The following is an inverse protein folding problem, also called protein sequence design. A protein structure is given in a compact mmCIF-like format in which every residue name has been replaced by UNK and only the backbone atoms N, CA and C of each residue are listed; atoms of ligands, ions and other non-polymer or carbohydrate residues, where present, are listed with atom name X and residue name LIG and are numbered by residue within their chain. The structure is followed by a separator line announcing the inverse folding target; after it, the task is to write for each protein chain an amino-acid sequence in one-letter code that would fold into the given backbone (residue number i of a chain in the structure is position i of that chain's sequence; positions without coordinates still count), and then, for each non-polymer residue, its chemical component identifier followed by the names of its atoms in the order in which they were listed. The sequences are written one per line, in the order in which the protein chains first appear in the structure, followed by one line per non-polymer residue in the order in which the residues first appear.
data_IF_292335195563
#
_entry.id   IF_292335195563
#
_cell.length_a   1.000
_cell.length_b   1.000
_cell.length_c   1.000
_cell.angle_alpha   90.00
_cell.angle_beta   90.00
_cell.angle_gamma   90.00
#
_symmetry.space_group_name_H-M   'P 1'
#
loop_
_entity.id
_entity.type
_entity.pdbx_description
1 polymer ?
#
# COMPACT_ATOMS: atom_id res chain seq x y z
N UNK A 1 -1.27 24.25 -11.75
CA UNK A 1 -1.76 23.38 -11.42
C UNK A 1 -1.25 21.63 -10.61
N UNK A 2 -1.73 21.67 -9.56
CA UNK A 2 -1.01 20.57 -9.18
C UNK A 2 -1.42 19.47 -8.73
N UNK A 3 -0.34 18.90 -10.13
CA UNK A 3 -0.20 17.04 -10.16
C UNK A 3 -0.27 16.74 -8.98
N UNK A 4 -0.87 15.92 -8.25
CA UNK A 4 -0.76 15.40 -7.28
C UNK A 4 0.43 14.04 -7.46
N UNK A 5 1.18 13.82 -6.66
CA UNK A 5 2.40 12.87 -6.77
C UNK A 5 1.91 11.63 -7.01
N UNK A 6 2.98 10.63 -7.93
CA UNK A 6 2.32 9.70 -7.90
C UNK A 6 1.95 8.65 -6.61
N UNK A 7 1.28 7.96 -6.63
CA UNK A 7 1.16 7.06 -5.56
C UNK A 7 2.02 5.94 -5.85
N UNK A 8 2.74 5.10 -4.57
CA UNK A 8 3.53 4.28 -5.00
C UNK A 8 3.01 2.85 -4.11
N UNK A 9 3.06 1.86 -4.72
CA UNK A 9 2.04 0.24 -4.54
C UNK A 9 3.16 0.41 -3.32
N UNK A 10 2.91 -0.14 -2.18
CA UNK A 10 3.32 -0.99 -0.78
C UNK A 10 3.71 -1.97 -0.84
N UNK A 11 3.07 -2.76 -1.91
CA UNK A 11 3.73 -4.17 -2.38
C UNK A 11 4.59 -4.78 -3.14
N UNK A 12 4.79 -3.93 -4.40
CA UNK A 12 5.75 -4.05 -5.67
C UNK A 12 6.74 -3.01 -6.09
N UNK A 13 6.11 -1.52 -4.82
CA UNK A 13 7.02 -0.25 -5.49
C UNK A 13 6.52 0.32 -6.51
N UNK A 14 5.62 0.22 -7.37
CA UNK A 14 5.21 0.27 -8.45
C UNK A 14 4.30 1.78 -8.51
N UNK A 15 4.83 2.56 -9.68
CA UNK A 15 4.44 4.23 -9.17
C UNK A 15 3.08 3.86 -10.16
N UNK A 16 1.85 4.31 -8.86
CA UNK A 16 0.87 4.30 -10.05
C UNK A 16 0.02 5.58 -10.51
N UNK A 17 0.18 5.65 -11.95
CA UNK A 17 -0.50 6.66 -12.31
C UNK A 17 -1.22 7.52 -11.73
N UNK A 18 -1.40 8.90 -12.02
CA UNK A 18 -2.59 9.97 -11.16
C UNK A 18 -3.69 9.70 -11.75
N UNK A 19 -4.17 8.90 -13.21
CA UNK A 19 -5.63 8.09 -13.65
C UNK A 19 -5.81 7.18 -12.54
N UNK A 20 -5.25 6.49 -12.21
CA UNK A 20 -5.59 4.68 -11.84
C UNK A 20 -5.47 5.09 -10.27
N UNK A 21 -6.07 4.51 -9.48
CA UNK A 21 -6.77 4.23 -7.85
C UNK A 21 -5.24 3.24 -7.88
N UNK A 22 -4.79 3.52 -6.40
CA UNK A 22 -4.11 2.10 -5.75
C UNK A 22 -5.30 1.52 -5.46
N UNK A 23 -6.43 1.21 -4.95
CA UNK A 23 -7.35 -0.08 -4.99
C UNK A 23 -7.53 -0.36 -5.67
N UNK A 24 -7.87 -0.11 -7.39
CA UNK A 24 -7.67 -0.84 -8.20
C UNK A 24 -6.49 -2.04 -8.68
N UNK A 25 -5.55 -0.84 -8.60
CA UNK A 25 -4.06 -1.56 -8.63
C UNK A 25 -4.27 -2.98 -7.88
N UNK A 26 -4.43 -2.77 -6.36
CA UNK A 26 -4.39 -3.94 -5.49
C UNK A 26 -5.31 -4.78 -5.86
N UNK A 27 -6.37 -4.29 -6.76
CA UNK A 27 -7.10 -5.96 -6.59
C UNK A 27 -7.11 -6.19 -8.34
N UNK A 28 -6.56 -5.51 -8.83
CA UNK A 28 -6.15 -6.48 -10.33
C UNK A 28 -4.42 -7.07 -10.29
N UNK A 29 -3.81 -6.38 -9.77
CA UNK A 29 -2.35 -7.15 -9.81
C UNK A 29 -1.72 -8.15 -8.61
N UNK A 30 -2.73 -7.65 -7.43
CA UNK A 30 -2.17 -8.36 -6.31
C UNK A 30 -3.58 -9.53 -6.11
N UNK A 31 -2.71 -10.47 -5.64
CA UNK A 31 -3.73 -11.65 -4.61
C UNK A 31 -3.84 -11.02 -3.32
N UNK A 32 -5.39 -12.13 -2.91
CA UNK A 32 -5.91 -11.52 -1.45
C UNK A 32 -4.92 -12.28 -0.60
N UNK A 33 -4.02 -13.23 -0.73
CA UNK A 33 -2.62 -13.40 0.17
C UNK A 33 -1.61 -12.06 0.49
N UNK A 34 -1.43 -11.79 -0.91
CA UNK A 34 -0.29 -10.76 -1.12
C UNK A 34 -1.03 -9.52 -0.10
N UNK A 35 -2.00 -9.21 -0.01
CA UNK A 35 -2.70 -7.73 0.30
C UNK A 35 -3.18 -8.59 2.21
N UNK A 36 -3.15 -9.56 2.50
CA UNK A 36 -3.34 -10.14 3.97
C UNK A 36 -2.51 -10.28 4.37
N UNK A 37 -0.97 -10.12 4.09
CA UNK A 37 -0.01 -10.24 3.96
C UNK A 37 0.94 -8.61 4.64
N UNK A 38 0.34 -7.89 4.02
CA UNK A 38 1.03 -6.09 3.63
C UNK A 38 0.20 -5.75 4.78
N UNK A 39 -1.31 -6.00 5.13
CA UNK A 39 -2.07 -5.69 6.18
C UNK A 39 -1.39 -6.30 7.45
N UNK A 40 -1.06 -7.55 7.47
CA UNK A 40 -0.51 -8.00 8.88
C UNK A 40 1.00 -7.49 9.16
N UNK A 41 2.17 -7.10 8.54
CA UNK A 41 2.68 -6.62 8.55
C UNK A 41 3.03 -5.27 9.38
N UNK A 42 1.93 -4.17 8.52
CA UNK A 42 1.38 -3.11 8.80
C UNK A 42 1.10 -2.79 10.35
N UNK A 43 -0.01 -4.12 10.73
CA UNK A 43 -0.39 -4.03 11.82
C UNK A 43 1.03 -3.97 12.93
N UNK A 44 1.63 -5.00 12.41
CA UNK A 44 2.81 -5.31 13.46
C UNK A 44 3.39 -4.48 13.65
N UNK A 45 4.00 -3.45 13.04
CA UNK A 45 4.80 -2.71 13.07
C UNK A 45 4.28 -1.75 13.55
N UNK A 46 2.77 -0.87 13.54
CA UNK A 46 2.39 -0.46 14.28
C UNK A 46 2.06 -0.54 16.09
N UNK A 47 1.71 -1.91 16.12
CA UNK A 47 1.58 -2.27 17.79
C UNK A 47 2.98 -2.21 18.27
N UNK A 48 4.04 -2.20 17.73
CA UNK A 48 5.94 -2.44 18.13
C UNK A 48 6.04 -0.93 18.14
N UNK A 49 5.58 -0.10 17.51
CA UNK A 49 5.65 1.41 17.33
C UNK A 49 4.83 2.31 18.85
N UNK A 50 3.69 1.55 18.39
CA UNK A 50 2.89 2.14 20.07
C UNK A 50 3.49 1.18 21.45
N UNK A 51 3.90 0.11 21.27
CA UNK A 51 4.36 -0.58 22.36
C UNK A 51 6.07 0.24 23.25
N UNK A 52 6.41 0.93 22.26
CA UNK A 52 7.97 1.74 22.38
C UNK A 52 7.95 2.94 22.69
N UNK A 53 6.24 3.42 23.15
CA UNK A 53 6.49 4.79 23.86
C UNK A 53 6.12 4.89 25.16
#
# INVERSE_FOLDING_TARGET
MASKPPVQCPLCADEIPEQKRLEEHLVDEHTKRELARDVVSTYEQLEESELSG
#
